data_IF_483997940230
#
_entry.id   IF_483997940230
#
_cell.length_a   1.000
_cell.length_b   1.000
_cell.length_c   1.000
_cell.angle_alpha   90.00
_cell.angle_beta   90.00
_cell.angle_gamma   90.00
#
_symmetry.space_group_name_H-M   'P 1'
#
loop_
_entity.id
_entity.type
_entity.pdbx_description
1 polymer ?
#
# COMPACT_ATOMS: atom_id res chain seq x y z
N UNK A 1 -35.70 -30.29 22.08
CA UNK A 1 -34.58 -30.49 21.77
C UNK A 1 -33.92 -29.30 20.52
N UNK A 2 -33.45 -28.22 21.17
CA UNK A 2 -32.79 -27.29 19.99
C UNK A 2 -31.92 -28.17 18.59
N UNK A 3 -32.46 -27.16 17.87
CA UNK A 3 -32.10 -27.83 16.10
C UNK A 3 -30.50 -27.37 16.44
N UNK A 4 -29.92 -27.98 16.51
CA UNK A 4 -28.00 -27.70 16.30
C UNK A 4 -28.10 -26.95 14.77
N UNK A 5 -29.16 -27.22 13.74
CA UNK A 5 -28.52 -26.51 12.49
C UNK A 5 -29.23 -25.05 12.44
N UNK A 6 -29.86 -25.13 12.90
CA UNK A 6 -30.39 -23.57 13.16
C UNK A 6 -29.46 -22.73 14.06
N UNK A 7 -29.06 -23.29 15.02
CA UNK A 7 -28.03 -22.71 15.51
C UNK A 7 -26.86 -22.47 14.71
N UNK A 8 -25.97 -23.05 13.73
CA UNK A 8 -25.27 -22.55 13.56
C UNK A 8 -25.57 -22.01 11.88
N UNK A 9 -26.67 -22.27 11.46
CA UNK A 9 -26.92 -21.20 10.50
C UNK A 9 -27.21 -19.92 10.74
N UNK A 10 -27.58 -19.70 12.11
CA UNK A 10 -27.65 -18.46 13.28
C UNK A 10 -26.57 -17.52 13.38
N UNK A 11 -25.74 -18.54 13.59
CA UNK A 11 -24.08 -18.05 14.06
C UNK A 11 -23.41 -17.74 13.09
N UNK A 12 -23.73 -18.34 11.84
CA UNK A 12 -23.17 -17.77 10.30
C UNK A 12 -23.53 -16.51 10.23
N UNK A 13 -24.56 -16.17 10.35
CA UNK A 13 -25.36 -15.05 9.59
C UNK A 13 -24.91 -13.75 10.55
N UNK A 14 -24.67 -13.88 11.83
CA UNK A 14 -24.57 -13.16 12.68
C UNK A 14 -23.38 -12.59 12.94
N UNK A 15 -22.13 -13.86 12.43
CA UNK A 15 -20.83 -13.56 12.05
C UNK A 15 -20.53 -12.69 10.51
N UNK A 16 -21.82 -12.83 9.54
CA UNK A 16 -21.34 -12.50 8.09
C UNK A 16 -21.98 -11.09 8.57
N UNK A 17 -22.69 -10.54 9.26
CA UNK A 17 -23.28 -9.45 9.70
C UNK A 17 -22.50 -8.11 10.40
N UNK A 18 -21.67 -8.99 11.41
CA UNK A 18 -20.53 -8.34 11.62
C UNK A 18 -19.25 -7.98 11.34
N UNK A 19 -18.88 -8.82 10.24
CA UNK A 19 -18.31 -9.06 9.39
C UNK A 19 -18.23 -7.71 8.15
N UNK A 20 -19.55 -7.40 7.30
CA UNK A 20 -20.49 -6.67 6.91
C UNK A 20 -19.76 -5.46 7.44
N UNK A 21 -20.84 -5.05 8.45
CA UNK A 21 -20.55 -3.90 9.41
C UNK A 21 -19.25 -3.09 9.96
N UNK A 22 -18.45 -4.22 10.62
CA UNK A 22 -16.74 -3.75 10.27
C UNK A 22 -16.53 -3.38 8.98
N UNK A 23 -16.75 -4.08 7.94
CA UNK A 23 -16.15 -3.30 7.00
C UNK A 23 -16.73 -1.97 6.30
N UNK A 24 -18.07 -1.39 6.80
CA UNK A 24 -18.50 -0.30 6.98
C UNK A 24 -17.91 0.77 7.57
N UNK A 25 -17.44 0.17 9.06
CA UNK A 25 -16.65 1.10 10.05
C UNK A 25 -15.46 1.76 9.62
N UNK A 26 -15.14 1.04 8.84
CA UNK A 26 -13.57 0.27 7.84
C UNK A 26 -13.71 1.45 7.20
N UNK A 27 -14.83 1.66 6.26
CA UNK A 27 -14.89 2.54 5.08
C UNK A 27 -15.07 3.40 5.49
N UNK A 28 -16.31 4.22 6.34
CA UNK A 28 -16.40 5.80 6.93
C UNK A 28 -15.26 6.06 7.42
N UNK A 29 -14.18 5.24 7.89
CA UNK A 29 -12.77 5.94 8.67
C UNK A 29 -11.97 6.11 7.88
N UNK A 30 -11.87 5.80 6.64
CA UNK A 30 -10.87 6.02 5.20
C UNK A 30 -11.69 7.30 4.70
N UNK A 31 -12.85 7.43 4.74
CA UNK A 31 -13.54 8.82 3.93
C UNK A 31 -13.73 9.72 5.08
N UNK A 32 -13.50 9.48 5.97
CA UNK A 32 -13.85 10.56 7.08
C UNK A 32 -13.10 11.86 6.92
N UNK A 33 -13.71 12.77 6.96
CA UNK A 33 -12.56 14.19 6.42
C UNK A 33 -11.47 14.50 7.79
N UNK A 34 -10.31 14.63 7.35
CA UNK A 34 -9.27 14.76 8.52
C UNK A 34 -9.67 16.24 9.14
N UNK A 35 -9.56 16.78 10.29
CA UNK A 35 -9.53 17.33 11.04
C UNK A 35 -8.14 18.12 11.72
N UNK A 36 -8.02 19.51 11.93
CA UNK A 36 -6.66 20.30 11.64
C UNK A 36 -5.92 19.55 12.61
N UNK A 37 -6.08 19.14 13.84
CA UNK A 37 -5.45 17.99 14.28
C UNK A 37 -4.37 16.94 13.99
N UNK A 38 -5.06 16.16 13.37
CA UNK A 38 -4.55 15.16 12.24
C UNK A 38 -3.70 15.62 11.38
N UNK A 39 -4.11 16.55 10.85
CA UNK A 39 -3.53 16.97 9.48
C UNK A 39 -1.73 17.49 10.20
N UNK A 40 -1.99 18.23 11.46
CA UNK A 40 -0.91 18.90 12.35
C UNK A 40 -0.16 17.61 12.89
N UNK A 41 -0.54 16.80 13.20
CA UNK A 41 0.31 15.31 13.80
C UNK A 41 1.25 14.99 12.79
N UNK A 42 0.21 15.01 11.92
CA UNK A 42 0.88 14.26 9.86
C UNK A 42 2.30 14.76 10.07
N UNK A 43 2.26 16.41 9.39
CA UNK A 43 2.70 16.79 8.87
C UNK A 43 4.70 17.20 10.35
N UNK A 44 4.15 17.28 11.48
CA UNK A 44 5.16 17.59 12.62
C UNK A 44 5.69 16.07 13.23
N UNK A 45 4.92 14.78 12.69
CA UNK A 45 5.89 13.31 12.64
C UNK A 45 6.69 13.34 11.43
N UNK A 46 6.69 14.24 9.96
CA UNK A 46 6.93 13.63 9.01
C UNK A 46 8.50 14.35 8.94
N UNK A 47 9.54 13.43 8.34
CA UNK A 47 10.93 13.96 8.60
C UNK A 47 11.17 15.04 8.04
N UNK A 48 11.90 16.38 8.88
CA UNK A 48 11.65 18.01 8.86
C UNK A 48 13.02 17.99 7.19
N UNK A 49 14.08 17.06 7.62
CA UNK A 49 15.32 17.22 6.53
C UNK A 49 14.54 16.47 5.06
N UNK A 50 13.93 15.84 4.73
CA UNK A 50 13.50 15.49 3.26
C UNK A 50 13.45 16.37 2.71
N UNK A 51 13.73 15.97 1.24
CA UNK A 51 14.30 16.67 0.32
C UNK A 51 12.92 17.27 -0.48
N UNK A 52 13.64 18.79 -0.73
CA UNK A 52 11.89 19.47 -1.35
C UNK A 52 11.01 18.81 -2.63
N UNK A 53 10.41 18.86 -3.03
CA UNK A 53 9.49 18.89 -4.21
C UNK A 53 10.06 20.01 -5.25
N UNK A 54 9.86 20.26 -6.32
CA UNK A 54 9.55 21.15 -7.55
C UNK A 54 8.81 22.12 -7.12
N UNK A 55 8.65 22.30 -5.38
CA UNK A 55 7.90 23.75 -5.08
C UNK A 55 9.24 24.40 -3.99
N UNK A 56 10.30 23.57 -3.99
CA UNK A 56 10.95 23.69 -3.25
C UNK A 56 11.07 24.17 -1.77
N UNK A 57 9.88 23.40 -0.98
CA UNK A 57 9.92 23.50 0.28
C UNK A 57 9.95 21.95 1.12
N UNK A 58 10.30 21.93 1.82
CA UNK A 58 10.81 20.65 2.80
C UNK A 58 10.29 20.61 4.27
N UNK A 59 10.22 19.64 4.89
CA UNK A 59 9.14 19.35 6.11
C UNK A 59 9.73 20.31 6.99
N UNK A 60 11.06 21.15 7.15
CA UNK A 60 11.34 22.38 8.37
C UNK A 60 10.34 23.30 7.86
N UNK A 61 10.11 23.94 6.37
CA UNK A 61 9.07 24.60 6.58
C UNK A 61 7.65 24.73 6.99
N UNK A 62 7.76 23.51 6.48
CA UNK A 62 6.19 23.11 6.96
C UNK A 62 5.59 23.16 8.19
N UNK A 63 6.67 23.30 9.34
CA UNK A 63 6.87 23.02 10.73
C UNK A 63 6.99 23.74 11.30
N UNK A 64 8.02 24.78 10.82
CA UNK A 64 8.20 26.10 11.51
C UNK A 64 6.78 27.33 11.07
N UNK A 65 6.81 27.11 9.73
CA UNK A 65 5.64 28.34 9.41
C UNK A 65 4.38 27.53 9.49
N UNK A 66 3.85 26.77 10.54
CA UNK A 66 2.67 26.29 10.06
C UNK A 66 1.69 27.40 10.42
N UNK A 67 1.96 27.73 11.31
CA UNK A 67 0.69 29.02 12.02
C UNK A 67 0.50 30.27 10.63
N UNK A 68 1.22 29.92 9.76
CA UNK A 68 1.00 30.78 8.35
C UNK A 68 0.37 30.06 8.09
N UNK A 69 0.88 28.77 7.46
CA UNK A 69 -0.20 27.98 5.89
C UNK A 69 -0.83 27.41 6.36
N UNK A 70 -1.28 26.55 7.64
CA UNK A 70 -2.34 26.00 8.38
C UNK A 70 -3.29 25.74 7.51
N UNK A 71 -3.98 27.01 7.20
CA UNK A 71 -5.20 26.97 6.23
C UNK A 71 -5.42 26.89 4.85
N UNK A 72 -4.50 27.00 4.42
CA UNK A 72 -3.90 26.37 2.79
C UNK A 72 -3.53 25.09 3.08
N UNK A 73 -2.81 24.55 3.81
CA UNK A 73 -2.94 23.12 3.77
C UNK A 73 -4.00 22.53 4.63
N UNK A 74 -4.67 22.64 5.15
CA UNK A 74 -5.95 21.90 6.15
C UNK A 74 -7.02 21.78 4.68
N UNK A 75 -7.44 23.47 4.41
CA UNK A 75 -8.35 23.45 2.87
C UNK A 75 -7.67 22.73 1.84
N UNK A 76 -7.03 22.24 1.86
CA UNK A 76 -6.16 21.21 0.23
C UNK A 76 -6.45 20.31 0.72
N UNK A 77 -6.06 19.59 2.29
CA UNK A 77 -6.34 18.04 2.29
C UNK A 77 -7.81 17.85 2.24
N UNK A 78 -8.70 18.72 3.03
CA UNK A 78 -9.96 18.26 3.73
C UNK A 78 -10.94 18.69 2.02
N UNK A 79 -10.33 19.65 0.79
CA UNK A 79 -11.08 19.58 -0.28
C UNK A 79 -10.79 18.46 -1.46
N UNK A 80 -9.65 17.47 -0.96
CA UNK A 80 -9.04 15.99 -1.66
C UNK A 80 -10.38 15.61 -1.21
N UNK A 81 -10.58 15.42 0.33
CA UNK A 81 -11.25 14.14 0.99
C UNK A 81 -12.89 14.39 0.48
N UNK A 82 -13.25 16.05 0.06
CA UNK A 82 -14.49 16.36 0.11
C UNK A 82 -14.84 16.05 -2.01
N UNK A 83 -13.70 15.42 -2.21
CA UNK A 83 -13.88 14.47 -3.45
C UNK A 83 -13.65 15.95 -4.61
N UNK A 84 -12.84 16.59 -4.29
CA UNK A 84 -12.32 18.15 -5.47
C UNK A 84 -11.16 17.70 -5.73
N UNK A 85 -10.73 17.64 -7.25
CA UNK A 85 -10.09 17.46 -7.82
C UNK A 85 -8.89 18.35 -7.33
N UNK A 86 -7.29 17.40 -7.41
CA UNK A 86 -6.30 18.33 -7.07
C UNK A 86 -5.78 19.23 -8.02
N UNK A 87 -5.05 20.36 -8.06
CA UNK A 87 -4.48 20.77 -9.12
C UNK A 87 -3.24 19.72 -9.62
N UNK A 88 -2.61 20.09 -10.80
CA UNK A 88 -1.67 19.58 -11.38
C UNK A 88 -0.81 19.84 -11.00
N UNK A 89 -0.51 20.87 -10.49
CA UNK A 89 0.63 20.80 -9.80
C UNK A 89 1.54 19.93 -8.77
N UNK A 90 0.43 19.28 -8.08
CA UNK A 90 0.65 18.96 -6.65
C UNK A 90 0.84 17.28 -6.95
N UNK A 91 0.53 17.33 -8.22
CA UNK A 91 0.84 16.00 -8.72
C UNK A 91 1.86 15.53 -9.64
N UNK A 92 2.64 16.35 -10.15
CA UNK A 92 3.66 16.40 -10.67
C UNK A 92 4.83 16.22 -9.61
N UNK A 93 5.72 15.24 -9.80
CA UNK A 93 6.98 14.68 -9.38
C UNK A 93 7.83 15.38 -10.40
N UNK A 94 9.23 15.88 -9.42
CA UNK A 94 10.20 15.93 -9.98
C UNK A 94 10.85 14.93 -10.58
N UNK A 95 11.37 14.25 -11.54
CA UNK A 95 12.03 13.42 -11.79
C UNK A 95 14.02 13.61 -11.96
N UNK A 96 14.28 13.00 -11.08
CA UNK A 96 15.85 13.13 -10.43
C UNK A 96 16.42 11.54 -10.99
N UNK A 97 17.54 12.08 -11.76
CA UNK A 97 18.53 10.59 -12.39
C UNK A 97 19.72 10.26 -10.96
N UNK A 98 19.85 9.04 -10.15
CA UNK A 98 21.06 8.86 -9.47
C UNK A 98 21.84 7.92 -10.82
N UNK A 99 23.06 8.37 -10.64
CA UNK A 99 23.38 7.53 -11.17
C UNK A 99 24.23 5.70 -10.02
N UNK A 100 24.06 4.88 -10.55
CA UNK A 100 24.67 3.45 -10.15
C UNK A 100 25.74 3.33 -9.85
N UNK A 101 26.83 3.55 -11.32
CA UNK A 101 27.99 3.62 -11.34
C UNK A 101 28.80 4.99 -11.97
N UNK A 102 29.71 4.86 -11.81
CA UNK A 102 30.94 6.11 -12.61
C UNK A 102 30.51 6.00 -13.69
N UNK A 103 30.66 7.75 -14.43
CA UNK A 103 30.54 7.48 -15.94
C UNK A 103 29.62 6.72 -16.41
N UNK A 104 27.99 7.26 -16.27
CA UNK A 104 27.39 6.53 -16.49
C UNK A 104 27.09 6.52 -18.08
N UNK A 105 26.88 5.49 -19.49
CA UNK A 105 27.36 5.90 -20.55
C UNK A 105 26.03 5.94 -21.12
N UNK A 106 24.55 5.27 -20.12
CA UNK A 106 23.09 5.14 -20.64
C UNK A 106 22.46 5.23 -19.54
N UNK A 107 21.05 5.39 -19.82
CA UNK A 107 19.89 6.01 -18.76
C UNK A 107 19.75 4.67 -17.69
N UNK A 108 19.88 3.29 -18.37
CA UNK A 108 19.73 1.96 -17.97
C UNK A 108 21.02 1.82 -16.30
N UNK A 109 21.54 2.84 -16.61
CA UNK A 109 22.88 2.66 -15.52
C UNK A 109 22.41 4.01 -14.70
N UNK A 110 21.40 4.70 -14.71
CA UNK A 110 20.63 5.75 -13.70
C UNK A 110 19.40 4.73 -12.88
N UNK A 111 19.04 5.33 -11.75
CA UNK A 111 18.19 4.97 -10.44
C UNK A 111 17.28 6.69 -11.10
N UNK A 112 16.51 6.31 -11.62
CA UNK A 112 15.33 7.62 -11.18
C UNK A 112 14.38 7.43 -9.86
N UNK A 113 14.79 8.51 -9.24
CA UNK A 113 13.61 9.21 -8.18
C UNK A 113 13.05 10.37 -8.50
N UNK A 114 11.67 10.32 -8.04
CA UNK A 114 10.69 10.93 -7.84
C UNK A 114 10.35 11.48 -7.03
N UNK A 115 10.62 12.75 -6.65
CA UNK A 115 10.69 13.91 -5.75
C UNK A 115 9.29 14.33 -5.62
N UNK A 116 8.30 14.36 -4.73
CA UNK A 116 7.29 14.49 -4.42
C UNK A 116 7.08 16.44 -3.65
N UNK A 117 6.00 17.06 -4.07
CA UNK A 117 6.16 18.33 -3.00
C UNK A 117 5.67 17.79 -1.40
N UNK A 118 5.74 18.80 -0.51
CA UNK A 118 5.66 18.10 1.00
C UNK A 118 3.99 18.00 1.06
N UNK A 119 3.04 18.87 0.72
CA UNK A 119 1.79 18.43 0.82
C UNK A 119 1.47 17.05 0.26
N UNK A 120 2.11 16.56 -1.29
CA UNK A 120 1.36 15.37 -1.56
C UNK A 120 1.81 14.31 -0.48
N UNK A 121 3.33 14.63 0.24
CA UNK A 121 3.44 13.54 1.20
C UNK A 121 2.83 13.74 2.30
N UNK A 122 2.35 14.81 3.14
CA UNK A 122 1.23 14.70 4.16
C UNK A 122 0.11 14.09 3.42
N UNK A 123 -0.51 14.61 2.17
CA UNK A 123 -1.52 13.59 2.03
C UNK A 123 -1.60 11.88 2.22
N UNK A 124 -0.49 11.44 1.20
CA UNK A 124 0.43 10.12 1.51
C UNK A 124 -0.04 9.53 3.19
N UNK A 125 0.64 9.99 3.95
CA UNK A 125 0.87 9.93 5.48
C UNK A 125 -0.43 9.56 6.17
N UNK A 126 -1.46 10.76 5.91
CA UNK A 126 -2.74 10.71 6.34
C UNK A 126 -3.65 9.11 5.71
N UNK A 127 -3.50 9.29 4.93
CA UNK A 127 -4.32 7.70 3.61
C UNK A 127 -3.44 6.54 4.80
N UNK A 128 -1.66 6.51 4.64
CA UNK A 128 -1.20 5.68 5.26
C UNK A 128 -1.83 5.45 6.86
N UNK A 129 -1.76 6.28 7.13
CA UNK A 129 -2.04 6.21 9.05
C UNK A 129 -3.23 5.14 9.02
N UNK A 130 -4.74 6.03 8.37
CA UNK A 130 -5.80 4.92 8.44
C UNK A 130 -5.81 3.90 7.59
N UNK A 131 -5.19 3.75 6.85
CA UNK A 131 -5.18 2.42 5.97
C UNK A 131 -4.20 1.02 6.90
N UNK A 132 -2.91 1.47 7.20
CA UNK A 132 -2.19 0.78 8.49
C UNK A 132 -2.50 -0.76 9.20
N UNK A 133 -4.03 0.03 9.88
CA UNK A 133 -4.64 -0.82 11.10
C UNK A 133 -5.64 -1.75 9.92
N UNK A 134 -5.54 -1.76 8.91
CA UNK A 134 -6.60 -2.66 8.16
C UNK A 134 -5.59 -3.62 7.37
N UNK A 135 -4.32 -3.27 7.09
CA UNK A 135 -3.51 -3.73 6.18
C UNK A 135 -3.70 -5.52 6.56
N UNK A 136 -3.66 -5.31 8.03
CA UNK A 136 -3.56 -6.80 8.57
C UNK A 136 -4.60 -7.43 8.91
N UNK A 137 -5.84 -6.92 8.32
CA UNK A 137 -6.77 -7.63 8.22
C UNK A 137 -7.24 -8.24 6.42
N UNK A 138 -6.77 -7.39 5.63
CA UNK A 138 -6.76 -7.61 4.35
C UNK A 138 -5.27 -8.31 3.77
N UNK A 139 -4.36 -8.59 4.58
CA UNK A 139 -2.88 -9.12 3.78
C UNK A 139 -2.73 -10.54 4.40
N UNK A 140 -2.68 -11.86 3.44
CA UNK A 140 -2.35 -13.03 4.32
C UNK A 140 -1.28 -12.99 4.97
N UNK A 141 -0.93 -13.94 5.87
CA UNK A 141 -0.09 -13.98 6.89
C UNK A 141 1.16 -14.41 5.71
N UNK A 142 1.93 -14.96 5.08
CA UNK A 142 2.47 -15.29 3.78
C UNK A 142 3.01 -14.03 3.12
N UNK A 143 2.40 -13.03 3.45
CA UNK A 143 3.15 -11.74 2.80
C UNK A 143 3.83 -10.34 3.33
N UNK A 144 4.84 -10.87 3.80
CA UNK A 144 5.31 -10.14 4.81
C UNK A 144 6.58 -8.53 4.76
N UNK A 145 6.59 -8.50 3.35
CA UNK A 145 6.70 -6.82 2.82
C UNK A 145 5.90 -5.73 3.17
N UNK A 146 6.55 -4.50 3.61
CA UNK A 146 5.67 -3.32 3.93
C UNK A 146 4.43 -3.67 5.12
N UNK A 147 4.56 -4.70 6.13
CA UNK A 147 3.78 -4.96 7.23
C UNK A 147 3.97 -4.32 8.26
N UNK A 148 3.69 -3.82 9.21
CA UNK A 148 4.50 -2.88 10.27
C UNK A 148 4.16 -4.31 11.27
N UNK A 149 5.71 -4.69 11.97
CA UNK A 149 5.65 -6.02 12.85
C UNK A 149 6.59 -6.89 11.62
N UNK A 150 6.36 -7.12 10.41
CA UNK A 150 6.89 -8.28 9.72
C UNK A 150 8.29 -7.81 9.48
N UNK A 151 8.99 -9.22 9.60
CA UNK A 151 10.61 -8.58 9.20
C UNK A 151 10.66 -9.61 8.17
N UNK A 152 11.72 -8.79 7.54
CA UNK A 152 12.12 -9.29 6.47
C UNK A 152 13.20 -10.90 6.34
N UNK A 153 13.25 -10.77 7.52
CA UNK A 153 14.14 -12.31 8.23
C UNK A 153 13.01 -13.18 8.24
N UNK A 154 11.75 -12.97 8.13
CA UNK A 154 11.18 -14.06 8.47
C UNK A 154 10.49 -15.04 7.11
N UNK A 155 10.66 -14.10 6.32
CA UNK A 155 10.76 -14.69 4.38
C UNK A 155 11.53 -15.45 4.97
N UNK A 156 13.24 -14.87 5.06
CA UNK A 156 14.19 -15.92 4.62
C UNK A 156 14.00 -17.59 5.83
N UNK A 157 13.67 -16.81 6.49
CA UNK A 157 13.30 -18.40 7.27
C UNK A 157 12.17 -19.38 6.70
N UNK A 158 11.10 -18.70 6.46
CA UNK A 158 10.64 -19.34 5.20
C UNK A 158 10.96 -19.91 4.37
N UNK A 159 12.15 -19.43 3.37
CA UNK A 159 12.44 -20.06 2.38
C UNK A 159 13.30 -20.99 2.70
N UNK A 160 14.28 -20.81 4.03
CA UNK A 160 14.90 -22.40 4.63
C UNK A 160 14.10 -23.31 4.90
N UNK A 161 12.79 -23.15 5.65
CA UNK A 161 12.22 -24.40 6.10
C UNK A 161 11.35 -25.04 4.69
N UNK A 162 10.87 -24.27 3.52
CA UNK A 162 10.96 -24.71 2.49
C UNK A 162 12.14 -25.47 1.42
N UNK A 163 13.13 -25.53 2.19
CA UNK A 163 14.39 -25.91 1.14
C UNK A 163 14.69 -27.37 1.71
N UNK A 164 14.63 -26.95 3.24
CA UNK A 164 14.40 -28.46 4.15
C UNK A 164 13.26 -29.21 3.95
N UNK A 165 12.51 -28.74 3.69
CA UNK A 165 11.20 -29.63 3.01
C UNK A 165 11.49 -30.19 2.06
N UNK A 166 12.17 -29.76 1.16
CA UNK A 166 12.61 -30.30 0.07
C UNK A 166 13.22 -31.66 -0.28
N UNK A 167 14.03 -31.11 0.70
CA UNK A 167 15.36 -32.00 0.85
C UNK A 167 14.65 -33.71 1.71
N UNK A 168 13.05 -33.26 1.91
CA UNK A 168 13.13 -35.34 2.78
C UNK A 168 12.54 -35.80 1.61
N UNK A 169 12.38 -37.04 1.83
CA UNK A 169 11.78 -38.02 0.80
C UNK A 169 10.59 -38.08 1.23
N UNK A 170 10.03 -37.68 -0.02
CA UNK A 170 8.45 -37.39 -0.21
C UNK A 170 8.15 -38.54 -1.64
N UNK A 171 6.99 -39.00 -1.23
CA UNK A 171 6.70 -39.52 -2.72
C UNK A 171 5.90 -38.90 -3.31
N UNK A 172 7.18 -38.15 -4.36
CA UNK A 172 7.45 -37.39 -5.49
C UNK A 172 8.26 -36.56 -6.12
N UNK A 173 7.88 -35.44 -6.79
CA UNK A 173 9.05 -34.89 -7.34
C UNK A 173 8.88 -33.61 -6.31
N UNK A 174 9.84 -32.61 -5.71
CA UNK A 174 9.74 -31.56 -5.27
C UNK A 174 10.08 -30.08 -5.94
N UNK A 175 9.00 -29.24 -6.35
CA UNK A 175 9.43 -28.47 -6.97
C UNK A 175 9.67 -26.57 -6.32
N UNK A 176 10.37 -25.92 -6.91
CA UNK A 176 10.36 -24.69 -6.24
C UNK A 176 10.20 -24.05 -7.95
N UNK A 177 8.68 -22.80 -7.93
CA UNK A 177 8.99 -22.11 -8.60
C UNK A 177 9.44 -20.37 -8.07
N UNK A 178 10.52 -20.00 -8.75
CA UNK A 178 10.67 -18.22 -8.13
C UNK A 178 10.29 -17.30 -9.70
N UNK A 179 8.66 -16.69 -9.02
CA UNK A 179 8.26 -16.11 -9.78
C UNK A 179 8.93 -14.19 -9.89
N UNK A 180 9.84 -13.86 -11.23
CA UNK A 180 10.03 -12.81 -11.08
C UNK A 180 9.31 -11.40 -11.55
N UNK A 181 9.16 -10.32 -11.53
CA UNK A 181 8.23 -9.30 -11.62
C UNK A 181 8.80 -8.13 -12.78
N UNK A 182 8.56 -8.00 -13.46
CA UNK A 182 10.05 -7.36 -14.63
C UNK A 182 9.03 -5.51 -13.65
N UNK A 183 10.39 -4.51 -13.50
CA UNK A 183 10.04 -3.28 -12.47
C UNK A 183 9.01 -2.57 -13.59
N UNK A 184 7.62 -2.57 -13.38
CA UNK A 184 6.76 -1.99 -13.89
C UNK A 184 6.25 -0.06 -13.50
N UNK A 185 6.76 0.21 -14.70
CA UNK A 185 7.09 1.68 -14.95
C UNK A 185 5.23 2.40 -14.67
N UNK A 186 5.49 3.68 -13.67
CA UNK A 186 4.32 4.48 -13.62
C UNK A 186 3.15 4.51 -14.48
N UNK A 187 3.38 4.50 -16.01
CA UNK A 187 2.41 4.74 -17.01
C UNK A 187 1.46 3.32 -16.92
N UNK A 188 1.76 2.18 -16.69
CA UNK A 188 1.39 0.83 -17.23
C UNK A 188 0.05 0.49 -16.28
N UNK A 189 -0.35 1.43 -15.18
CA UNK A 189 -1.14 0.49 -14.50
C UNK A 189 -2.66 1.09 -14.45
N UNK A 190 -2.85 1.96 -15.04
CA UNK A 190 -4.10 2.52 -15.46
C UNK A 190 -5.44 1.58 -15.72
N UNK A 191 -5.26 0.27 -16.13
CA UNK A 191 -6.41 -0.02 -17.06
C UNK A 191 -6.39 -1.71 -15.83
N UNK A 192 -5.12 -1.86 -14.94
CA UNK A 192 -5.26 -3.51 -14.14
C UNK A 192 -6.02 -3.25 -12.87
N UNK A 193 -5.55 -1.55 -12.21
CA UNK A 193 -6.28 -1.22 -10.50
C UNK A 193 -7.71 -0.83 -10.83
N UNK A 194 -7.84 -0.63 -11.73
CA UNK A 194 -9.89 -0.37 -12.28
C UNK A 194 -10.29 -1.48 -12.00
N UNK A 195 -10.15 -2.80 -12.46
CA UNK A 195 -10.92 -3.63 -12.44
C UNK A 195 -10.89 -4.82 -10.77
N UNK A 196 -9.79 -4.67 -9.99
CA UNK A 196 -9.47 -5.48 -9.19
C UNK A 196 -10.02 -4.20 -7.52
N UNK A 197 -10.44 -3.09 -8.21
CA UNK A 197 -11.00 -2.45 -6.99
C UNK A 197 -12.67 -2.65 -7.25
N UNK A 198 -12.90 -2.62 -7.83
CA UNK A 198 -14.40 -2.98 -7.52
C UNK A 198 -15.46 -3.11 -7.05
N UNK A 199 -14.95 -3.58 -5.54
CA UNK A 199 -15.29 -3.89 -4.28
C UNK A 199 -15.13 -2.83 -3.20
N UNK A 200 -14.21 -1.79 -3.17
CA UNK A 200 -13.99 -1.23 -2.12
C UNK A 200 -14.07 0.37 -2.58
N UNK A 201 -15.04 0.79 -1.77
CA UNK A 201 -15.47 2.35 -2.11
C UNK A 201 -14.33 3.37 -2.60
N UNK A 202 -13.26 3.11 -1.21
CA UNK A 202 -11.78 3.45 -1.24
C UNK A 202 -11.46 3.54 -2.50
N UNK A 203 -10.86 2.73 -3.44
CA UNK A 203 -10.19 2.39 -4.34
C UNK A 203 -10.78 3.27 -5.69
N UNK A 204 -12.24 3.58 -5.52
CA UNK A 204 -12.83 4.42 -6.94
C UNK A 204 -12.45 5.87 -7.09
N UNK A 205 -11.65 6.13 -5.42
CA UNK A 205 -10.33 7.77 -6.25
C UNK A 205 -9.08 7.60 -7.09
N UNK A 206 -8.84 6.42 -7.04
CA UNK A 206 -7.89 5.96 -7.53
C UNK A 206 -7.34 6.66 -9.28
N UNK A 207 -8.20 7.24 -9.90
CA UNK A 207 -7.97 8.14 -10.94
C UNK A 207 -7.38 9.00 -10.21
N UNK A 208 -7.83 9.61 -9.09
CA UNK A 208 -6.62 11.06 -8.30
C UNK A 208 -5.00 9.86 -7.62
N UNK A 209 -5.29 8.79 -7.29
CA UNK A 209 -4.30 8.25 -6.48
C UNK A 209 -2.93 8.12 -7.13
N UNK A 210 -3.14 7.15 -8.26
CA UNK A 210 -2.68 6.97 -9.29
C UNK A 210 -1.18 7.62 -9.67
N UNK A 211 -1.73 8.93 -9.88
CA UNK A 211 -0.74 10.43 -10.01
C UNK A 211 0.14 10.78 -8.98
N UNK A 212 -0.23 10.77 -7.84
CA UNK A 212 -0.46 11.83 -6.72
C UNK A 212 0.89 11.39 -5.92
N UNK A 213 1.34 10.17 -5.48
CA UNK A 213 2.71 10.29 -4.87
C UNK A 213 3.45 8.30 -4.89
N UNK A 214 4.13 8.72 -4.84
CA UNK A 214 5.32 6.96 -5.11
C UNK A 214 5.39 6.74 -3.83
N UNK A 215 4.92 7.21 -2.44
CA UNK A 215 4.65 6.46 -1.34
C UNK A 215 3.75 5.32 -1.19
N UNK A 216 2.34 5.97 -1.48
CA UNK A 216 1.06 5.34 -1.49
C UNK A 216 1.19 4.24 -2.76
N UNK A 217 1.52 4.65 -4.08
CA UNK A 217 1.44 4.09 -5.35
C UNK A 217 2.31 2.82 -4.54
N UNK A 218 3.61 2.49 -3.69
CA UNK A 218 3.84 1.26 -3.18
C UNK A 218 2.84 -0.29 -2.70
N UNK A 219 2.79 0.85 -1.61
CA UNK A 219 1.13 0.37 -0.93
C UNK A 219 -0.05 -0.29 -1.65
N UNK A 220 -0.26 0.50 -2.65
CA UNK A 220 -1.65 0.03 -3.55
C UNK A 220 -0.97 -0.79 -4.39
N UNK A 221 0.04 -1.38 -5.03
CA UNK A 221 0.67 -1.98 -5.56
C UNK A 221 0.48 -3.23 -5.04
N UNK A 222 0.76 -3.37 -4.05
CA UNK A 222 0.96 -4.51 -3.06
C UNK A 222 -0.37 -4.84 -2.18
N UNK A 223 -1.45 -4.39 -2.56
CA UNK A 223 -2.78 -4.58 -1.73
C UNK A 223 -3.41 -4.97 -3.18
N UNK A 224 -3.20 -4.63 -4.22
CA UNK A 224 -3.63 -5.17 -5.48
C UNK A 224 -2.87 -6.67 -6.17
N UNK A 225 -1.63 -6.68 -5.18
CA UNK A 225 -1.19 -8.02 -5.29
C UNK A 225 -1.91 -9.44 -4.37
N UNK A 226 -2.84 -9.09 -3.48
CA UNK A 226 -3.25 -9.90 -2.88
C UNK A 226 -3.98 -10.93 -3.43
N UNK A 227 -5.29 -10.38 -3.87
CA UNK A 227 -5.85 -11.63 -4.67
C UNK A 227 -5.50 -12.80 -5.91
N UNK A 228 -4.00 -12.36 -6.14
CA UNK A 228 -3.56 -13.40 -7.21
C UNK A 228 -2.60 -13.62 -6.21
N UNK A 229 -2.28 -13.82 -5.25
CA UNK A 229 -1.85 -14.69 -3.67
C UNK A 229 -2.91 -15.83 -3.09
N UNK A 230 -4.18 -15.21 -3.12
CA UNK A 230 -5.20 -15.73 -2.65
C UNK A 230 -5.65 -17.22 -3.57
N UNK A 231 -5.56 -16.45 -5.10
CA UNK A 231 -6.10 -17.63 -6.14
C UNK A 231 -4.77 -18.64 -5.80
N UNK A 232 -3.48 -18.40 -6.41
CA UNK A 232 -2.54 -19.73 -6.12
C UNK A 232 -2.61 -20.27 -4.64
N UNK A 233 -3.34 -19.57 -3.57
CA UNK A 233 -3.22 -20.66 -2.10
C UNK A 233 -4.37 -21.70 -2.33
N UNK A 234 -5.95 -21.38 -3.11
CA UNK A 234 -6.91 -21.95 -3.23
C UNK A 234 -6.57 -23.17 -4.31
N UNK A 235 -5.98 -23.50 -4.96
CA UNK A 235 -5.73 -23.98 -5.87
C UNK A 235 -4.84 -25.73 -5.08
N UNK A 236 -5.07 -25.71 -3.91
CA UNK A 236 -4.59 -26.97 -2.98
C UNK A 236 -4.64 -28.25 -3.81
N UNK A 237 -3.32 -28.76 -3.83
CA UNK A 237 -2.82 -30.05 -3.99
C UNK A 237 -1.70 -30.51 -4.21
N UNK A 238 -0.99 -31.18 -3.19
CA UNK A 238 0.71 -31.66 -3.66
C UNK A 238 1.74 -30.87 -4.34
N UNK A 239 1.43 -29.47 -4.38
CA UNK A 239 2.72 -28.66 -4.33
C UNK A 239 2.91 -27.86 -3.54
N UNK A 240 3.81 -28.54 -2.17
CA UNK A 240 4.63 -26.97 -1.53
C UNK A 240 4.95 -25.89 -2.48
N UNK A 241 3.87 -25.26 -3.09
CA UNK A 241 3.91 -23.75 -3.51
C UNK A 241 4.52 -22.55 -2.86
N UNK A 242 5.40 -22.77 -2.42
CA UNK A 242 5.39 -20.78 -1.45
C UNK A 242 5.76 -19.97 -2.22
N UNK A 243 4.97 -18.89 -2.50
CA UNK A 243 5.40 -17.80 -3.21
C UNK A 243 6.15 -16.40 -1.83
N UNK A 244 7.55 -16.81 -2.70
CA UNK A 244 8.37 -15.59 -2.32
C UNK A 244 7.91 -14.56 -2.84
N UNK A 245 7.65 -13.57 -2.50
CA UNK A 245 7.69 -11.97 -3.04
C UNK A 245 8.86 -11.26 -2.59
N UNK A 246 9.26 -10.71 -4.03
CA UNK A 246 9.86 -9.66 -4.21
C UNK A 246 11.10 -8.88 -3.30
N UNK A 247 12.35 -9.30 -3.13
CA UNK A 247 14.05 -8.25 -2.80
C UNK A 247 13.92 -7.58 -3.94
#
# INVERSE_FOLDING_TARGET
MVNLEEIDTINNTYQSREELNKGQEDNDMLNAIPNEDEIRDVVFSANASSTAGPDGFNGSFYQNCWNVIKFDIVDFIQNFFNGKGMAKFYNHPCLILIPKVDSPTNFSKFRPISLSNFTSKILSKILYRRLNPMLEKIISINQSGFVKGRMITDNVQLAQEIIHNIKQNTNGRNVVIKHDMVKENMSSNREKTQHLAGENAFLRREDNLNQTCPPILAYLHFICYEPSQRRHQAYGKTLQQYLLGVF
#
